data_IF_444481352425
#
_entry.id   IF_444481352425
#
_cell.length_a   1.000
_cell.length_b   1.000
_cell.length_c   1.000
_cell.angle_alpha   90.00
_cell.angle_beta   90.00
_cell.angle_gamma   90.00
#
_symmetry.space_group_name_H-M   'P 1'
#
loop_
_entity.id
_entity.type
_entity.pdbx_description
1 polymer ?
#
# COMPACT_ATOMS: atom_id res chain seq x y z
N UNK A 1 5.06 18.83 2.28
CA UNK A 1 4.25 17.81 1.75
C UNK A 1 3.06 18.14 0.81
N UNK A 2 2.64 17.08 0.04
CA UNK A 2 1.29 17.86 -0.49
C UNK A 2 0.17 16.78 -0.04
N UNK A 3 0.16 16.02 1.46
CA UNK A 3 -0.77 14.98 2.11
C UNK A 3 -1.42 16.38 3.10
N UNK A 4 -2.79 15.70 2.95
CA UNK A 4 -3.24 16.38 3.77
C UNK A 4 -3.19 16.03 5.45
N UNK A 5 -3.98 16.71 6.15
CA UNK A 5 -3.52 16.20 7.88
C UNK A 5 -4.54 15.11 7.58
N UNK A 6 -4.60 13.63 8.01
CA UNK A 6 -5.41 12.80 8.45
C UNK A 6 -5.86 12.20 9.79
N UNK A 7 -7.35 12.13 10.08
CA UNK A 7 -7.41 11.84 11.49
C UNK A 7 -7.96 9.99 11.41
N UNK A 8 -6.66 8.90 11.93
CA UNK A 8 -7.04 7.69 11.57
C UNK A 8 -7.17 6.84 13.36
N UNK A 9 -8.11 6.02 12.60
CA UNK A 9 -8.20 4.85 13.73
C UNK A 9 -8.27 3.35 13.33
N UNK A 10 -7.81 2.68 14.28
CA UNK A 10 -7.91 1.26 14.01
C UNK A 10 -9.07 0.77 14.23
N UNK A 11 -9.54 -0.43 13.35
CA UNK A 11 -10.39 -1.00 13.67
C UNK A 11 -10.38 -2.84 13.51
N UNK A 12 -11.34 -3.03 14.82
CA UNK A 12 -12.16 -2.44 15.63
C UNK A 12 -11.34 -1.72 16.50
N UNK A 13 -11.81 -0.70 17.03
CA UNK A 13 -11.85 0.73 17.76
C UNK A 13 -11.17 -0.60 19.49
N UNK A 14 -10.15 0.21 19.88
CA UNK A 14 -9.51 -0.26 21.27
C UNK A 14 -9.93 1.14 22.08
N UNK A 15 -9.91 0.59 23.53
CA UNK A 15 -9.80 1.38 24.54
C UNK A 15 -8.37 1.54 24.36
N UNK A 16 -7.45 1.23 23.97
CA UNK A 16 -6.04 1.99 24.52
C UNK A 16 -5.81 2.40 23.07
N UNK A 17 -6.33 3.20 22.23
CA UNK A 17 -6.54 3.62 21.14
C UNK A 17 -5.31 5.24 21.13
N UNK A 18 -4.08 4.83 20.61
CA UNK A 18 -2.85 6.20 20.78
C UNK A 18 -3.40 6.15 18.78
N UNK A 19 -3.66 7.61 18.57
CA UNK A 19 -4.67 7.39 17.27
C UNK A 19 -3.00 7.42 16.26
N UNK A 20 -1.93 7.33 16.78
CA UNK A 20 -0.83 7.41 15.64
C UNK A 20 -0.75 5.50 15.39
N UNK A 21 -1.30 5.06 15.86
CA UNK A 21 -1.24 3.06 15.63
C UNK A 21 -1.83 2.87 14.49
N UNK A 22 -3.00 3.97 13.87
CA UNK A 22 -3.65 3.94 12.95
C UNK A 22 -2.67 4.29 11.65
N UNK A 23 -1.88 4.73 11.93
CA UNK A 23 -0.53 5.25 11.10
C UNK A 23 0.57 4.05 11.47
N UNK A 24 1.32 3.75 10.22
CA UNK A 24 2.41 2.98 10.07
C UNK A 24 3.63 3.31 10.06
N UNK A 25 4.67 3.28 10.06
CA UNK A 25 5.89 4.30 9.81
C UNK A 25 5.94 3.54 8.40
N UNK A 26 5.61 2.72 7.81
CA UNK A 26 5.62 2.25 6.48
C UNK A 26 4.73 3.00 6.06
N UNK A 27 3.44 3.06 6.52
CA UNK A 27 3.00 4.38 5.56
C UNK A 27 3.15 5.52 4.82
N UNK A 28 3.70 6.39 5.73
CA UNK A 28 4.48 7.48 6.29
C UNK A 28 5.95 7.63 4.85
N UNK A 29 6.36 6.24 5.32
CA UNK A 29 7.42 6.39 4.27
C UNK A 29 7.37 5.65 2.75
N UNK A 30 6.06 5.18 2.66
CA UNK A 30 5.36 4.98 1.26
C UNK A 30 5.58 6.58 0.52
N UNK A 31 4.56 7.39 1.19
CA UNK A 31 3.87 8.74 1.05
C UNK A 31 5.32 9.83 0.40
N UNK A 32 5.89 9.55 1.39
CA UNK A 32 7.37 9.91 0.95
C UNK A 32 7.76 9.88 -0.31
N UNK A 33 8.05 9.14 -0.21
CA UNK A 33 8.38 8.63 -2.22
C UNK A 33 7.69 8.99 -3.28
N UNK A 34 6.44 9.36 -2.42
CA UNK A 34 5.75 10.29 -4.05
C UNK A 34 5.40 11.29 -3.80
N UNK A 35 5.92 12.56 -3.17
CA UNK A 35 6.20 13.85 -2.85
C UNK A 35 6.04 14.53 -3.80
N UNK A 36 7.33 14.45 -4.92
CA UNK A 36 7.56 15.47 -5.77
C UNK A 36 7.02 14.23 -7.32
N UNK A 37 6.11 13.00 -6.49
CA UNK A 37 5.78 12.28 -8.06
C UNK A 37 4.66 12.65 -8.40
N UNK A 38 4.20 13.00 -9.90
CA UNK A 38 3.47 13.00 -10.90
C UNK A 38 2.98 11.67 -11.16
N UNK A 39 1.77 11.81 -10.52
CA UNK A 39 0.92 10.80 -10.86
C UNK A 39 0.00 10.11 -11.97
N UNK A 40 0.56 8.97 -12.76
CA UNK A 40 -0.44 9.32 -14.25
C UNK A 40 -1.00 7.87 -14.44
N UNK A 41 -2.10 7.53 -14.41
CA UNK A 41 -2.54 6.26 -14.47
C UNK A 41 -3.22 5.65 -13.05
N UNK A 42 -3.86 4.84 -13.17
CA UNK A 42 -4.19 3.84 -11.80
C UNK A 42 -3.26 3.85 -10.73
N UNK A 43 -3.68 4.15 -9.25
CA UNK A 43 -3.10 3.71 -8.66
C UNK A 43 -3.61 2.29 -7.61
N UNK A 44 -2.58 1.66 -7.57
CA UNK A 44 -3.01 0.31 -6.58
C UNK A 44 -2.19 0.01 -5.13
N UNK A 45 -3.17 0.08 -4.10
CA UNK A 45 -2.07 -0.21 -2.95
C UNK A 45 -2.64 -1.40 -2.40
N UNK A 46 -1.84 -2.10 -2.26
CA UNK A 46 -1.98 -3.62 -1.75
C UNK A 46 -1.53 -3.39 -0.02
N UNK A 47 -2.52 -4.46 0.66
CA UNK A 47 -2.59 -4.86 1.95
C UNK A 47 -2.64 -3.35 2.89
N UNK A 48 -3.00 -2.31 2.44
CA UNK A 48 -3.64 -1.27 3.29
C UNK A 48 -4.62 -1.84 4.52
N UNK A 49 -3.84 -1.13 5.83
CA UNK A 49 -4.19 -2.11 6.84
C UNK A 49 -5.77 -0.83 7.44
N UNK A 50 -5.39 0.00 7.68
CA UNK A 50 -6.40 0.64 8.35
C UNK A 50 -6.65 1.61 7.55
N UNK A 51 -6.16 1.91 5.98
CA UNK A 51 -6.58 3.11 5.05
C UNK A 51 -5.70 4.42 4.99
N UNK A 52 -5.37 4.18 6.03
CA UNK A 52 -3.83 5.49 6.14
C UNK A 52 -3.66 6.09 4.20
N UNK A 53 -3.29 4.61 3.76
CA UNK A 53 -2.75 4.77 2.02
C UNK A 53 -4.22 5.17 1.13
N UNK A 54 -4.76 4.80 1.49
CA UNK A 54 -6.27 5.12 0.83
C UNK A 54 -6.71 6.43 0.79
N UNK A 55 -6.74 6.71 2.02
CA UNK A 55 -6.97 7.91 2.74
C UNK A 55 -6.34 8.67 2.48
N UNK A 56 -5.34 8.82 2.39
CA UNK A 56 -3.85 9.94 1.57
C UNK A 56 -3.52 9.98 0.29
N UNK A 57 -4.39 9.23 -0.62
CA UNK A 57 -4.29 9.29 -1.75
C UNK A 57 -6.03 9.20 -2.05
N UNK A 58 -6.36 9.49 -1.89
CA UNK A 58 -8.07 9.41 -1.93
C UNK A 58 -8.89 10.28 -3.22
N UNK A 59 -7.54 11.38 -3.24
CA UNK A 59 -8.02 12.07 -4.57
C UNK A 59 -7.64 11.61 -5.87
N UNK A 60 -6.94 10.86 -6.25
CA UNK A 60 -6.54 10.01 -7.28
C UNK A 60 -7.46 8.50 -7.69
N UNK A 61 -8.52 8.45 -6.76
CA UNK A 61 -9.15 7.37 -6.53
C UNK A 61 -8.69 5.85 -6.69
N UNK A 62 -7.83 5.70 -5.68
CA UNK A 62 -6.92 4.28 -5.65
C UNK A 62 -8.06 2.96 -5.72
N UNK A 63 -7.24 1.97 -6.28
CA UNK A 63 -7.87 0.65 -5.74
C UNK A 63 -7.20 0.28 -4.91
N UNK A 64 -7.64 -0.32 -3.68
CA UNK A 64 -7.53 -0.90 -2.18
C UNK A 64 -7.52 -2.69 -2.61
N UNK A 65 -6.04 -2.74 -2.77
CA UNK A 65 -6.37 -4.24 -3.24
C UNK A 65 -6.29 -5.17 -1.67
N UNK A 66 -6.35 -6.19 -1.03
CA UNK A 66 -6.37 -7.06 -0.63
C UNK A 66 -7.57 -8.31 0.08
N UNK A 67 -7.58 -9.28 1.01
CA UNK A 67 -8.06 -10.11 1.21
C UNK A 67 -8.69 -9.99 2.51
N UNK A 68 -8.31 -8.94 3.28
CA UNK A 68 -8.93 -8.75 4.57
C UNK A 68 -10.12 -7.50 4.82
N UNK A 69 -11.40 -8.26 4.95
CA UNK A 69 -12.80 -7.87 5.12
C UNK A 69 -12.42 -6.45 6.61
N UNK A 70 -11.82 -6.81 7.58
CA UNK A 70 -11.91 -5.69 8.46
C UNK A 70 -10.93 -4.43 8.27
N UNK A 71 -9.96 -5.33 7.13
CA UNK A 71 -9.32 -4.01 6.60
C UNK A 71 -9.80 -2.94 5.91
N UNK A 72 -10.78 -2.98 5.24
CA UNK A 72 -11.95 -2.80 4.25
C UNK A 72 -12.87 -1.78 5.20
N UNK A 73 -12.97 -2.37 5.98
CA UNK A 73 -14.12 -1.78 6.89
C UNK A 73 -13.60 -0.77 7.71
N UNK A 74 -12.50 -0.89 8.08
CA UNK A 74 -11.25 0.13 8.87
C UNK A 74 -11.14 1.07 7.68
N UNK A 75 -10.77 0.89 6.45
CA UNK A 75 -10.70 2.19 5.30
C UNK A 75 -11.96 2.86 5.36
N UNK A 76 -13.27 1.96 5.28
CA UNK A 76 -14.44 2.64 4.69
C UNK A 76 -14.29 3.90 6.19
N UNK A 77 -14.14 3.12 7.37
CA UNK A 77 -14.60 4.29 8.62
C UNK A 77 -13.96 5.58 8.49
N UNK A 78 -12.40 5.28 8.45
CA UNK A 78 -11.11 6.38 8.52
C UNK A 78 -11.88 7.50 7.18
N UNK A 79 -12.30 6.74 6.08
CA UNK A 79 -12.66 8.09 5.04
C UNK A 79 -13.97 8.58 5.80
N UNK A 80 -15.04 7.97 6.18
CA UNK A 80 -15.82 8.74 7.20
C UNK A 80 -15.71 9.71 7.94
N UNK A 81 -14.46 9.38 8.66
CA UNK A 81 -14.03 9.80 9.66
C UNK A 81 -13.62 11.66 9.27
N UNK A 82 -12.79 11.24 8.25
CA UNK A 82 -11.90 12.15 7.66
C UNK A 82 -12.45 13.38 6.49
N UNK A 83 -14.05 12.98 6.31
CA UNK A 83 -14.84 13.26 5.52
C UNK A 83 -14.43 13.23 3.66
N UNK A 84 -14.15 12.10 4.00
CA UNK A 84 -14.00 11.90 2.52
C UNK A 84 -15.20 10.27 2.07
N UNK A 85 -15.41 10.88 0.82
CA UNK A 85 -16.23 9.71 0.16
C UNK A 85 -16.05 8.62 0.16
N UNK A 86 -16.67 7.32 0.64
CA UNK A 86 -15.89 5.74 0.55
C UNK A 86 -15.73 5.55 -1.00
N UNK A 87 -16.74 6.38 -1.76
CA UNK A 87 -16.19 5.65 -3.50
C UNK A 87 -15.31 6.26 -3.82
N UNK A 88 -13.98 7.23 -3.13
CA UNK A 88 -13.10 8.03 -3.11
C UNK A 88 -11.99 6.21 -3.51
N UNK A 89 -12.25 5.66 -2.95
CA UNK A 89 -11.34 3.90 -2.84
C UNK A 89 -12.11 3.00 -3.13
N UNK A 90 -11.76 2.43 -4.25
CA UNK A 90 -12.38 1.57 -4.62
C UNK A 90 -11.66 -0.08 -4.34
N UNK A 91 -12.33 -0.79 -3.50
CA UNK A 91 -11.81 -2.14 -2.77
C UNK A 91 -11.82 -3.23 -4.15
N UNK A 92 -10.95 -4.17 -4.45
CA UNK A 92 -10.91 -5.60 -4.82
C UNK A 92 -10.10 -6.41 -3.98
N UNK A 93 -10.24 -7.54 -4.19
CA UNK A 93 -9.55 -8.79 -3.40
C UNK A 93 -8.74 -9.32 -4.75
N UNK A 94 -7.51 -10.00 -3.64
CA UNK A 94 -6.33 -10.31 -4.52
C UNK A 94 -6.31 -11.31 -5.50
N UNK A 95 -7.60 -11.83 -5.69
CA UNK A 95 -7.43 -12.71 -6.75
C UNK A 95 -8.30 -11.91 -8.16
N UNK A 96 -8.81 -10.77 -7.92
CA UNK A 96 -9.92 -10.18 -8.97
C UNK A 96 -8.62 -10.03 -10.29
N UNK A 97 -9.19 -9.15 -10.95
CA UNK A 97 -8.05 -8.94 -12.43
C UNK A 97 -7.81 -7.04 -12.04
N UNK A 98 -6.79 -7.13 -11.88
CA UNK A 98 -5.79 -5.84 -11.65
C UNK A 98 -6.16 -4.36 -12.52
N UNK A 99 -6.27 -3.40 -12.14
CA UNK A 99 -6.32 -2.21 -13.32
C UNK A 99 -4.79 -2.38 -14.09
N UNK A 100 -5.08 -2.27 -15.62
CA UNK A 100 -3.93 -1.86 -16.38
C UNK A 100 -3.24 -0.85 -16.66
N UNK A 101 -2.18 -1.00 -16.28
CA UNK A 101 -1.16 0.11 -16.87
C UNK A 101 -1.41 1.25 -15.88
N UNK A 102 -0.95 0.04 -14.46
CA UNK A 102 -0.84 1.05 -12.96
C UNK A 102 0.31 2.12 -13.41
N UNK A 103 0.20 4.13 -12.63
CA UNK A 103 1.38 4.71 -12.44
C UNK A 103 2.05 4.62 -11.37
N UNK A 104 1.42 3.40 -10.21
CA UNK A 104 2.29 3.67 -9.00
C UNK A 104 1.58 2.48 -8.40
N UNK A 105 2.60 1.81 -7.82
CA UNK A 105 1.62 0.17 -7.13
C UNK A 105 2.39 0.70 -5.51
N UNK A 106 1.73 0.77 -4.41
CA UNK A 106 2.21 0.92 -3.21
C UNK A 106 2.08 -0.70 -2.82
N UNK A 107 2.71 -1.22 -2.08
CA UNK A 107 2.83 -2.83 -1.34
C UNK A 107 2.86 -2.65 -0.02
N UNK A 108 1.95 -2.86 1.00
CA UNK A 108 2.61 -3.34 2.51
C UNK A 108 2.91 -4.96 2.21
N UNK A 109 3.97 -5.01 2.62
CA UNK A 109 4.00 -6.97 2.75
C UNK A 109 3.54 -7.44 3.34
N UNK A 110 2.75 -8.39 2.63
CA UNK A 110 1.87 -9.55 3.17
C UNK A 110 2.35 -10.35 4.27
N UNK A 111 1.83 -11.03 5.22
CA UNK A 111 2.57 -11.90 6.14
C UNK A 111 2.86 -12.91 5.69
N UNK A 112 2.14 -13.24 4.61
CA UNK A 112 2.92 -14.97 3.69
C UNK A 112 3.93 -14.50 2.60
N UNK A 113 4.62 -15.26 1.92
CA UNK A 113 5.37 -15.56 0.65
C UNK A 113 4.35 -16.19 -0.27
N UNK A 114 3.54 -16.96 -0.03
CA UNK A 114 2.62 -16.99 -1.05
C UNK A 114 1.41 -15.90 -1.21
N UNK A 115 1.06 -15.32 -0.40
CA UNK A 115 0.27 -14.25 -0.54
C UNK A 115 0.81 -13.16 -1.79
N UNK A 116 2.32 -13.12 -1.03
CA UNK A 116 3.31 -12.05 -1.70
C UNK A 116 3.08 -12.30 -3.11
N UNK A 117 3.38 -13.93 -3.45
CA UNK A 117 3.80 -14.08 -4.77
C UNK A 117 2.60 -14.02 -5.47
N UNK A 118 1.56 -14.27 -5.19
CA UNK A 118 0.29 -14.33 -5.83
C UNK A 118 0.14 -12.72 -6.41
N UNK A 119 0.12 -11.73 -5.53
CA UNK A 119 0.40 -10.46 -5.80
C UNK A 119 1.58 -10.11 -6.65
N UNK A 120 2.54 -10.45 -6.52
CA UNK A 120 2.93 -9.70 -7.70
C UNK A 120 2.96 -10.45 -9.21
N UNK A 121 2.89 -11.96 -9.18
CA UNK A 121 2.10 -12.74 -11.00
C UNK A 121 1.07 -11.82 -11.07
N UNK A 122 0.08 -11.36 -9.87
CA UNK A 122 -0.87 -10.74 -11.19
C UNK A 122 -0.55 -9.36 -11.42
N UNK A 123 0.47 -8.39 -10.59
CA UNK A 123 1.05 -7.27 -11.13
C UNK A 123 1.89 -7.14 -12.28
N UNK A 124 2.55 -8.72 -12.39
CA UNK A 124 3.15 -8.87 -13.72
C UNK A 124 2.89 -8.68 -14.88
N UNK A 125 1.08 -8.93 -14.53
CA UNK A 125 0.48 -8.91 -16.17
C UNK A 125 0.31 -7.89 -16.19
N UNK A 126 0.19 -6.81 -15.57
CA UNK A 126 -0.75 -5.23 -15.76
C UNK A 126 0.55 -4.35 -16.22
N UNK A 127 1.59 -4.51 -14.82
CA UNK A 127 2.72 -3.30 -15.15
C UNK A 127 2.79 -3.14 -16.20
N UNK A 128 3.71 -1.90 -16.31
CA UNK A 128 4.48 -1.55 -17.67
C UNK A 128 5.89 -1.40 -16.97
N UNK A 129 6.62 -0.46 -17.97
CA UNK A 129 8.25 0.35 -17.59
C UNK A 129 7.85 1.28 -16.98
N UNK A 130 6.76 1.65 -17.32
CA UNK A 130 6.70 3.27 -16.37
C UNK A 130 6.09 3.13 -14.90
N UNK A 131 5.73 2.14 -14.78
CA UNK A 131 4.99 1.80 -13.45
C UNK A 131 6.13 2.24 -12.60
N UNK A 132 5.29 2.32 -11.35
CA UNK A 132 6.21 2.69 -10.04
C UNK A 132 6.11 2.09 -9.05
N UNK A 133 6.89 0.93 -8.56
CA UNK A 133 6.40 -0.03 -7.71
C UNK A 133 7.35 0.04 -6.44
N UNK A 134 6.92 0.48 -4.98
CA UNK A 134 7.30 0.72 -4.24
C UNK A 134 6.71 -0.14 -2.96
N UNK A 135 7.23 -1.02 -2.17
CA UNK A 135 6.56 -1.95 -1.19
C UNK A 135 7.75 -1.54 0.15
N UNK A 136 6.41 -1.75 1.03
CA UNK A 136 7.33 -1.35 2.33
C UNK A 136 7.12 -2.69 3.22
N UNK A 137 8.36 -2.74 4.66
CA UNK A 137 7.88 -3.43 5.41
C UNK A 137 8.75 -2.97 6.52
N UNK A 138 8.60 -3.94 7.80
CA UNK A 138 9.67 -3.51 9.16
C UNK A 138 10.74 -4.15 8.05
N UNK A 139 11.96 -3.39 8.54
CA UNK A 139 13.29 -4.20 7.82
C UNK A 139 13.40 -5.20 8.42
N UNK A 140 13.51 -5.49 9.72
CA UNK A 140 13.28 -7.33 10.26
C UNK A 140 12.69 -8.51 9.28
N UNK A 141 11.38 -7.82 8.73
CA UNK A 141 10.56 -8.90 7.76
C UNK A 141 11.08 -8.71 6.18
N UNK A 142 11.78 -8.00 6.06
CA UNK A 142 12.55 -8.34 4.56
C UNK A 142 13.56 -9.22 4.72
N UNK A 143 13.44 -9.99 3.41
CA UNK A 143 14.77 -11.41 3.78
C UNK A 143 15.33 -11.11 2.37
N UNK A 144 16.28 -12.15 2.46
CA UNK A 144 17.16 -12.24 1.12
C UNK A 144 15.49 -13.03 0.35
N UNK A 145 15.47 -13.59 0.27
CA UNK A 145 14.27 -14.67 0.14
C UNK A 145 13.15 -13.71 -0.66
N UNK A 146 13.12 -12.57 -0.15
CA UNK A 146 11.81 -11.57 -0.28
C UNK A 146 12.00 -10.80 -1.53
N UNK A 147 13.19 -10.56 -1.31
CA UNK A 147 13.99 -9.92 -2.53
C UNK A 147 14.02 -10.46 -3.71
N UNK A 148 14.20 -11.68 -3.45
CA UNK A 148 14.50 -13.04 -4.49
C UNK A 148 13.04 -12.79 -5.22
N UNK A 149 12.46 -12.95 -4.63
CA UNK A 149 10.99 -13.28 -5.13
C UNK A 149 10.41 -11.77 -6.42
N UNK A 150 10.84 -10.77 -5.61
CA UNK A 150 10.69 -9.27 -6.46
C UNK A 150 11.06 -9.55 -7.67
N UNK A 151 12.45 -10.08 -7.71
CA UNK A 151 13.65 -10.17 -8.27
C UNK A 151 13.06 -11.30 -9.80
N UNK A 152 12.76 -12.31 -9.22
CA UNK A 152 12.01 -13.41 -9.79
C UNK A 152 11.25 -12.97 -10.66
N UNK A 153 10.13 -12.57 -10.15
CA UNK A 153 8.76 -12.28 -10.44
C UNK A 153 8.69 -10.62 -11.23
N UNK A 154 9.36 -9.43 -11.06
CA UNK A 154 9.46 -8.19 -11.43
C UNK A 154 10.19 -8.00 -12.26
N UNK A 155 11.67 -8.45 -11.66
CA UNK A 155 12.61 -7.89 -12.37
C UNK A 155 13.85 -7.04 -11.34
N UNK A 156 14.45 -7.01 -11.68
CA UNK A 156 15.80 -5.73 -10.74
C UNK A 156 15.20 -5.27 -9.36
N UNK A 157 15.27 -5.50 -8.17
CA UNK A 157 15.20 -4.75 -7.44
C UNK A 157 16.16 -4.04 -6.41
N UNK A 158 15.64 -2.52 -5.86
CA UNK A 158 16.88 -2.58 -4.70
C UNK A 158 16.03 -2.13 -3.67
N UNK A 159 16.82 -2.54 -2.59
CA UNK A 159 16.50 -1.64 -1.20
C UNK A 159 16.56 -0.20 -0.56
N UNK A 160 16.12 0.34 0.19
CA UNK A 160 16.60 1.85 0.70
C UNK A 160 17.34 1.24 2.55
N UNK A 161 17.68 2.41 2.28
CA UNK A 161 18.27 2.29 3.84
C UNK A 161 16.65 2.04 5.09
N UNK A 162 17.07 1.87 6.13
CA UNK A 162 16.13 1.65 6.94
C UNK A 162 15.93 2.90 7.70
N UNK A 163 14.21 3.08 7.90
CA UNK A 163 14.35 4.55 8.69
C UNK A 163 12.89 4.32 9.32
N UNK A 164 13.15 4.62 10.74
CA UNK A 164 11.98 4.08 11.92
C UNK A 164 11.80 2.52 11.92
N UNK A 165 12.94 2.25 11.92
CA UNK A 165 12.87 0.13 11.50
C UNK A 165 12.23 -0.22 10.26
N UNK A 166 11.90 0.56 9.01
CA UNK A 166 11.02 0.62 7.87
C UNK A 166 11.82 0.00 6.91
N UNK A 167 12.21 -0.37 5.94
CA UNK A 167 12.61 -0.38 4.33
C UNK A 167 12.03 -0.22 3.20
N UNK A 168 12.18 0.06 1.76
CA UNK A 168 11.67 0.11 0.96
C UNK A 168 11.65 -1.01 -0.14
N UNK A 169 11.25 -1.55 -0.96
CA UNK A 169 11.95 -2.22 -2.12
C UNK A 169 11.19 -1.48 -3.20
N UNK A 170 12.02 -1.26 -4.18
CA UNK A 170 11.42 -0.66 -5.14
C UNK A 170 11.84 -1.52 -6.39
N UNK A 171 10.97 -1.49 -6.86
CA UNK A 171 10.97 -2.38 -8.58
C UNK A 171 10.89 -1.69 -9.96
#
# INVERSE_FOLDING_TARGET
>A
NGFRSLSLKRFPETDDVNPLLAWEAADEYLLQQLDDTEISGPVLILNDTFGALGCALAEHTPYSIGDSYLSELATRENLRHNDIAESSVKFLDSTADYPQAPGVVLIKLPKTMALLEQQLRALREVVTPQTRIIAGAKARDIHTSTLELFEKVLGPTTTTLAWKKERLING
#
